data_IF_583749364025
#
_entry.id   IF_583749364025
#
_cell.length_a   1.000
_cell.length_b   1.000
_cell.length_c   1.000
_cell.angle_alpha   90.00
_cell.angle_beta   90.00
_cell.angle_gamma   90.00
#
_symmetry.space_group_name_H-M   'P 1'
#
loop_
_entity.id
_entity.type
_entity.pdbx_description
1 polymer ?
#
# COMPACT_ATOMS: atom_id res chain seq x y z
N UNK A 1 1.26 -6.75 -3.01
CA UNK A 1 2.37 -7.15 -1.65
C UNK A 1 1.52 -8.06 -0.70
N UNK A 2 0.14 -8.07 -0.75
CA UNK A 2 -0.92 -8.97 0.29
C UNK A 2 -0.32 -10.83 0.22
N UNK A 3 -0.30 -11.29 -1.55
CA UNK A 3 0.35 -11.92 -1.72
C UNK A 3 1.80 -12.58 -1.07
N UNK A 4 2.54 -11.08 -0.27
CA UNK A 4 3.87 -11.49 0.26
C UNK A 4 4.82 -11.96 -0.83
N UNK A 5 4.58 -11.51 -2.42
CA UNK A 5 5.55 -11.81 -3.68
C UNK A 5 5.84 -10.55 -4.02
N UNK A 6 6.93 -10.72 -4.74
CA UNK A 6 7.70 -9.45 -5.74
C UNK A 6 7.59 -10.75 -7.09
N UNK A 7 7.16 -10.14 -7.92
CA UNK A 7 7.26 -11.12 -9.36
C UNK A 7 7.91 -9.83 -10.35
N UNK A 8 8.86 -10.66 -10.44
CA UNK A 8 9.84 -9.92 -11.66
C UNK A 8 9.02 -10.25 -12.93
N UNK A 9 9.19 -9.82 -14.12
CA UNK A 9 8.62 -10.06 -15.52
C UNK A 9 9.55 -10.02 -16.77
N UNK A 10 10.41 -10.54 -17.72
CA UNK A 10 11.35 -10.75 -18.32
C UNK A 10 10.97 -11.04 -19.47
N UNK A 11 10.91 -10.04 -20.69
CA UNK A 11 10.57 -10.35 -21.76
C UNK A 11 11.32 -11.90 -22.46
N UNK A 12 11.41 -12.78 -23.08
CA UNK A 12 11.84 -13.66 -23.72
C UNK A 12 11.82 -15.23 -22.50
N UNK A 13 12.06 -16.03 -23.16
CA UNK A 13 12.44 -17.84 -22.06
C UNK A 13 13.95 -17.23 -21.35
N UNK A 14 13.82 -17.24 -20.15
CA UNK A 14 15.26 -16.99 -19.00
C UNK A 14 15.21 -18.11 -17.92
N UNK A 15 14.10 -19.37 -18.28
CA UNK A 15 14.29 -20.10 -17.70
C UNK A 15 15.32 -21.37 -17.25
N UNK A 16 16.42 -21.55 -18.17
CA UNK A 16 17.59 -22.29 -18.18
C UNK A 16 18.12 -21.42 -16.69
N UNK A 17 18.63 -20.33 -17.59
CA UNK A 17 19.57 -18.87 -17.09
C UNK A 17 18.79 -18.95 -15.24
N UNK A 18 17.93 -19.05 -15.37
CA UNK A 18 17.91 -18.60 -13.54
C UNK A 18 17.52 -19.99 -12.33
N UNK A 19 17.01 -20.88 -13.44
CA UNK A 19 17.11 -22.34 -12.87
C UNK A 19 18.36 -22.87 -12.31
N UNK A 20 19.15 -22.25 -12.83
CA UNK A 20 20.73 -23.10 -12.46
C UNK A 20 20.79 -22.86 -10.90
N UNK A 21 21.73 -23.60 -10.18
CA UNK A 21 21.75 -23.61 -8.73
C UNK A 21 22.88 -22.28 -8.94
N UNK A 22 23.65 -22.54 -9.95
CA UNK A 22 24.92 -21.32 -9.57
C UNK A 22 24.57 -19.68 -10.08
N UNK A 23 22.95 -19.75 -10.35
CA UNK A 23 23.05 -18.36 -10.38
C UNK A 23 21.20 -17.28 -9.63
N UNK A 24 21.85 -18.02 -7.88
CA UNK A 24 21.37 -17.79 -6.75
C UNK A 24 21.44 -18.56 -5.90
N UNK A 25 21.26 -17.44 -4.92
CA UNK A 25 21.73 -18.18 -3.65
C UNK A 25 20.16 -17.72 -2.82
N UNK A 26 19.80 -17.96 -2.07
CA UNK A 26 18.54 -17.95 -1.53
C UNK A 26 18.97 -18.08 -0.06
N UNK A 27 18.37 -17.01 0.46
CA UNK A 27 18.73 -16.86 2.28
C UNK A 27 17.38 -16.72 2.61
N UNK A 28 17.10 -17.26 3.79
CA UNK A 28 16.10 -17.39 4.79
C UNK A 28 14.95 -18.02 4.01
N UNK A 29 13.64 -18.18 4.66
CA UNK A 29 12.38 -18.69 4.29
C UNK A 29 12.03 -18.37 2.96
N UNK A 30 13.13 -17.66 1.98
CA UNK A 30 12.22 -17.07 0.53
C UNK A 30 12.03 -18.42 -0.66
N UNK A 31 10.89 -18.26 -1.12
CA UNK A 31 10.68 -19.51 -1.92
C UNK A 31 10.94 -18.73 -3.41
N UNK A 32 11.46 -19.24 -4.54
CA UNK A 32 11.74 -18.53 -5.46
C UNK A 32 11.48 -20.02 -6.68
N UNK A 33 10.56 -19.19 -7.42
CA UNK A 33 9.86 -20.40 -8.37
C UNK A 33 10.26 -19.44 -10.10
N UNK A 34 11.15 -19.70 -10.74
CA UNK A 34 10.63 -19.55 -12.20
C UNK A 34 9.41 -20.28 -12.94
N UNK A 35 8.63 -19.66 -13.78
CA UNK A 35 8.00 -20.19 -15.02
C UNK A 35 8.19 -19.24 -16.39
N UNK A 36 7.37 -19.38 -17.21
CA UNK A 36 7.35 -18.77 -18.70
C UNK A 36 5.81 -18.83 -18.89
N UNK A 37 5.49 -18.04 -19.59
CA UNK A 37 3.77 -17.98 -19.69
C UNK A 37 3.67 -16.59 -21.11
N UNK A 38 3.58 -16.69 -22.37
CA UNK A 38 3.35 -15.77 -23.05
C UNK A 38 4.62 -14.79 -23.72
N UNK A 39 5.45 -15.67 -24.00
CA UNK A 39 6.84 -14.82 -24.50
C UNK A 39 7.40 -14.20 -23.12
N UNK A 40 7.05 -14.39 -21.99
CA UNK A 40 7.43 -13.77 -20.70
C UNK A 40 8.09 -14.96 -19.91
N UNK A 41 9.21 -14.64 -19.13
CA UNK A 41 10.07 -15.77 -17.89
C UNK A 41 9.66 -14.85 -16.55
N UNK A 42 8.39 -15.56 -15.53
CA UNK A 42 8.83 -14.61 -14.18
C UNK A 42 9.30 -15.52 -13.57
N UNK A 43 9.72 -14.56 -13.03
CA UNK A 43 10.62 -15.07 -11.76
C UNK A 43 9.76 -14.02 -10.25
N UNK A 44 9.30 -15.10 -9.38
CA UNK A 44 8.39 -14.98 -8.01
C UNK A 44 9.64 -15.38 -6.78
N UNK A 45 9.47 -14.25 -6.25
CA UNK A 45 10.07 -14.41 -4.97
C UNK A 45 8.97 -14.37 -3.89
N UNK A 46 8.61 -15.34 -2.74
CA UNK A 46 7.69 -15.47 -2.15
C UNK A 46 8.03 -15.15 -0.91
N UNK A 47 7.99 -14.33 0.08
CA UNK A 47 8.20 -14.26 1.59
C UNK A 47 7.08 -14.80 2.51
N UNK A 48 7.53 -15.20 4.01
CA UNK A 48 6.59 -15.03 4.59
C UNK A 48 5.74 -13.77 5.38
N UNK A 49 6.35 -12.59 5.00
CA UNK A 49 6.28 -11.16 5.40
C UNK A 49 6.38 -10.52 4.12
N UNK A 50 5.40 -9.34 4.16
CA UNK A 50 5.85 -8.15 3.26
C UNK A 50 6.59 -7.71 3.27
N UNK A 51 6.88 -7.60 1.96
CA UNK A 51 8.78 -6.77 2.07
C UNK A 51 8.67 -5.46 0.66
N UNK A 52 9.70 -4.66 1.35
CA UNK A 52 9.94 -3.34 0.20
C UNK A 52 10.60 -3.99 -0.80
N UNK A 53 10.79 -3.67 -1.90
CA UNK A 53 11.70 -3.39 -3.18
C UNK A 53 11.79 -2.58 -3.86
N UNK A 54 13.55 -2.24 -4.08
CA UNK A 54 13.76 -1.24 -5.21
C UNK A 54 14.45 -1.86 -6.41
N UNK A 55 14.90 -1.13 -7.59
CA UNK A 55 15.44 -1.49 -8.53
C UNK A 55 16.84 -0.72 -8.79
N UNK A 56 17.36 -0.42 -9.05
CA UNK A 56 18.53 0.12 -9.79
C UNK A 56 19.21 -0.73 -10.56
N UNK A 57 19.79 -0.20 -11.84
CA UNK A 57 20.18 -0.49 -13.38
C UNK A 57 21.22 0.56 -13.36
N UNK A 58 22.43 -0.56 -13.78
CA UNK A 58 23.29 -0.46 -14.56
C UNK A 58 23.40 -1.01 -15.98
N UNK A 59 25.06 0.10 -16.78
CA UNK A 59 25.20 -0.80 -17.87
C UNK A 59 24.80 -2.36 -18.11
N UNK A 60 25.22 -2.88 -17.49
CA UNK A 60 25.24 -4.12 -17.29
C UNK A 60 24.68 -5.13 -16.22
N UNK A 61 23.95 -4.39 -15.78
CA UNK A 61 22.90 -5.39 -14.25
C UNK A 61 21.88 -4.81 -14.14
N UNK A 62 21.09 -5.39 -13.88
CA UNK A 62 19.82 -4.87 -12.67
C UNK A 62 19.75 -4.87 -11.12
N UNK A 63 19.94 -4.67 -10.31
CA UNK A 63 20.00 -4.65 -9.16
C UNK A 63 18.43 -4.74 -8.38
N UNK A 64 17.83 -6.04 -7.92
CA UNK A 64 16.68 -5.78 -7.29
C UNK A 64 16.80 -6.08 -5.70
N UNK A 65 16.77 -4.97 -4.86
CA UNK A 65 16.85 -5.55 -3.52
C UNK A 65 15.12 -5.32 -2.90
N UNK A 66 15.06 -6.97 -2.19
CA UNK A 66 13.68 -7.00 -1.35
C UNK A 66 14.12 -7.33 -0.02
N UNK A 67 13.74 -6.69 0.63
CA UNK A 67 13.97 -6.52 2.10
C UNK A 67 12.78 -6.04 2.65
N UNK A 68 12.71 -6.00 4.58
CA UNK A 68 11.85 -5.49 5.44
C UNK A 68 11.58 -3.81 5.09
N UNK A 69 10.43 -3.55 5.36
CA UNK A 69 10.25 -2.14 4.61
C UNK A 69 11.24 -1.17 4.75
N UNK A 70 11.17 -1.70 6.62
CA UNK A 70 11.99 -0.61 7.60
C UNK A 70 13.67 -0.53 7.08
N UNK A 71 13.98 -1.56 6.74
CA UNK A 71 15.57 -1.46 6.50
C UNK A 71 15.84 -0.88 4.81
N UNK A 72 14.66 -0.35 4.15
CA UNK A 72 14.78 0.14 3.09
C UNK A 72 14.26 1.41 2.80
N UNK A 73 13.04 1.94 3.72
CA UNK A 73 12.44 3.33 3.26
C UNK A 73 12.67 3.78 4.66
N UNK A 74 12.55 5.50 4.61
CA UNK A 74 13.24 5.94 5.79
C UNK A 74 11.76 6.33 6.83
N UNK A 75 10.42 6.49 5.76
CA UNK A 75 8.90 6.38 6.47
C UNK A 75 8.40 5.01 5.75
N UNK A 76 7.52 4.23 6.45
CA UNK A 76 6.77 3.39 6.13
C UNK A 76 5.13 3.99 6.83
N UNK A 77 4.49 3.95 5.79
CA UNK A 77 2.91 4.83 5.95
C UNK A 77 2.02 3.54 5.35
N UNK A 78 0.90 3.22 6.10
CA UNK A 78 -0.21 2.66 5.93
C UNK A 78 -1.58 3.54 5.70
N UNK A 79 -2.41 4.01 4.57
CA UNK A 79 -3.58 4.31 4.15
C UNK A 79 -4.57 3.61 3.97
N UNK A 80 -5.49 3.84 4.67
CA UNK A 80 -6.89 2.73 4.69
C UNK A 80 -7.77 3.56 4.05
N UNK A 81 -8.13 3.46 2.85
CA UNK A 81 -9.53 3.96 2.53
C UNK A 81 -10.45 2.58 2.81
N UNK A 82 -11.62 3.58 3.85
CA UNK A 82 -12.55 2.62 4.34
C UNK A 82 -13.86 2.34 3.80
N UNK A 83 -14.19 1.53 4.37
CA UNK A 83 -15.12 0.66 3.56
C UNK A 83 -14.62 -0.30 2.08
N UNK A 84 -15.88 -0.88 1.65
CA UNK A 84 -15.31 -1.23 0.39
C UNK A 84 -16.28 -2.47 -0.11
N UNK A 85 -16.71 -2.91 -0.93
CA UNK A 85 -17.06 -4.62 -1.51
C UNK A 85 -18.35 -4.58 -0.85
N UNK A 86 -18.61 -5.12 -0.42
CA UNK A 86 -20.44 -5.25 0.22
C UNK A 86 -20.59 -4.50 1.48
N UNK A 87 -19.13 -3.65 1.76
CA UNK A 87 -19.80 -2.51 2.83
C UNK A 87 -19.70 -1.18 2.20
N UNK A 88 -20.92 -0.96 1.79
CA UNK A 88 -21.06 0.56 1.05
C UNK A 88 -20.55 1.93 2.28
N UNK A 89 -20.55 1.79 3.45
CA UNK A 89 -20.32 2.61 4.16
C UNK A 89 -22.20 3.47 4.08
N UNK A 90 -21.82 4.78 4.73
CA UNK A 90 -22.78 6.03 4.34
C UNK A 90 -23.31 6.49 2.69
N UNK A 91 -24.63 6.15 2.96
CA UNK A 91 -25.18 6.60 1.74
C UNK A 91 -25.89 8.14 1.31
N UNK A 92 -26.04 8.99 0.71
CA UNK A 92 -26.42 9.62 0.21
C UNK A 92 -26.24 11.19 -0.76
N UNK A 93 -26.98 11.78 -0.85
CA UNK A 93 -27.03 12.44 -2.04
C UNK A 93 -26.36 12.53 -3.14
N UNK A 94 -26.62 10.88 -3.61
CA UNK A 94 -26.37 10.46 -4.74
C UNK A 94 -24.71 9.70 -4.59
N UNK A 95 -24.23 10.00 -3.49
CA UNK A 95 -22.86 9.40 -3.23
C UNK A 95 -22.79 8.50 -1.90
N UNK A 96 -21.64 7.49 -2.12
CA UNK A 96 -21.32 6.17 -1.42
C UNK A 96 -19.78 6.51 -0.97
N UNK A 97 -19.69 5.85 0.49
CA UNK A 97 -18.36 6.33 1.42
C UNK A 97 -17.47 5.68 0.51
N UNK A 98 -17.67 4.43 -0.10
CA UNK A 98 -16.78 3.20 -0.29
C UNK A 98 -15.89 3.95 -1.21
N UNK A 99 -17.05 4.29 -2.36
CA UNK A 99 -16.28 5.02 -3.67
C UNK A 99 -15.26 6.70 -3.27
N UNK A 100 -16.17 7.20 -2.81
CA UNK A 100 -15.18 8.55 -2.14
C UNK A 100 -13.87 8.26 -1.27
N UNK A 101 -13.88 7.68 -0.45
CA UNK A 101 -12.74 7.02 0.60
C UNK A 101 -11.65 6.40 -0.38
N UNK A 102 -12.07 5.71 -1.37
CA UNK A 102 -11.21 4.99 -2.82
C UNK A 102 -10.39 5.92 -3.44
N UNK A 103 -11.34 7.14 -4.27
CA UNK A 103 -10.96 8.17 -5.01
C UNK A 103 -9.80 8.93 -4.28
N UNK A 104 -10.35 9.39 -2.84
CA UNK A 104 -9.08 10.10 -1.73
C UNK A 104 -8.04 9.66 -1.97
N UNK A 105 -7.81 8.29 -1.30
CA UNK A 105 -6.75 7.28 -1.57
C UNK A 105 -5.98 7.11 -2.84
N UNK A 106 -6.26 7.18 -3.70
CA UNK A 106 -5.74 6.66 -5.35
C UNK A 106 -5.33 8.35 -5.51
N UNK A 107 -5.73 9.42 -5.48
CA UNK A 107 -5.35 10.32 -5.24
C UNK A 107 -4.50 10.90 -4.23
N UNK A 108 -4.24 10.76 -3.03
CA UNK A 108 -3.06 10.09 -2.04
C UNK A 108 -2.08 9.55 -2.99
N UNK A 109 -2.26 8.30 -3.12
CA UNK A 109 -1.12 7.88 -3.92
C UNK A 109 -0.25 7.88 -4.91
N UNK A 110 -0.82 9.19 -6.06
CA UNK A 110 -0.05 9.32 -7.07
C UNK A 110 0.71 10.59 -6.48
N UNK A 111 0.79 11.37 -5.05
CA UNK A 111 1.71 12.25 -4.33
C UNK A 111 2.81 11.58 -3.80
N UNK A 112 2.40 10.48 -3.14
CA UNK A 112 3.56 9.67 -2.71
C UNK A 112 4.35 8.89 -3.18
N UNK A 113 3.23 8.42 -4.68
CA UNK A 113 4.37 7.20 -5.29
C UNK A 113 5.65 7.70 -6.48
N UNK A 114 6.02 9.06 -5.85
CA UNK A 114 6.63 9.89 -6.88
C UNK A 114 8.08 10.04 -5.35
N UNK A 115 7.95 9.72 -4.17
CA UNK A 115 9.09 10.07 -3.35
C UNK A 115 9.76 8.90 -2.45
N UNK A 116 10.83 8.76 -2.71
CA UNK A 116 11.46 7.57 -2.49
C UNK A 116 11.65 7.81 -0.97
N UNK A 117 11.47 8.60 -0.30
CA UNK A 117 11.92 8.47 1.59
C UNK A 117 10.63 7.52 1.48
N UNK A 118 9.64 7.73 0.98
CA UNK A 118 8.65 6.92 1.64
C UNK A 118 8.09 5.61 1.32
N UNK A 119 7.39 4.61 1.76
CA UNK A 119 6.92 3.61 1.21
C UNK A 119 5.66 3.91 1.87
N UNK A 120 4.45 3.79 0.95
CA UNK A 120 3.04 4.16 1.34
C UNK A 120 2.58 2.15 0.98
N UNK A 121 1.96 1.78 1.95
CA UNK A 121 0.88 0.78 1.41
C UNK A 121 -0.64 0.85 1.54
N UNK A 122 -1.20 0.66 0.99
CA UNK A 122 -2.90 0.89 0.98
C UNK A 122 -3.58 -0.55 1.39
N UNK A 123 -4.89 0.17 2.35
CA UNK A 123 -5.62 -1.42 2.40
C UNK A 123 -6.16 -1.52 1.37
N UNK A 124 -6.78 -0.88 0.55
CA UNK A 124 -6.97 -1.43 -0.77
C UNK A 124 -7.12 -0.82 -2.07
N UNK A 125 -6.94 -0.42 -3.62
CA UNK A 125 -6.86 0.16 -4.64
C UNK A 125 -7.79 -0.09 -5.44
N UNK A 126 -9.18 -0.80 -5.05
CA UNK A 126 -9.86 -1.32 -6.17
C UNK A 126 -11.60 -1.48 -4.86
N UNK A 127 -12.35 -1.91 -5.21
CA UNK A 127 -13.45 -1.56 -5.09
C UNK A 127 -13.59 -3.39 -3.97
N UNK A 128 -13.04 -3.43 -3.16
CA UNK A 128 -12.82 -5.27 -2.44
C UNK A 128 -13.14 -4.76 -0.94
N UNK A 129 -13.27 -5.72 0.11
CA UNK A 129 -13.44 -5.30 1.37
C UNK A 129 -12.71 -6.40 2.42
N UNK A 130 -11.28 -5.02 3.04
CA UNK A 130 -10.55 -6.05 3.62
C UNK A 130 -11.28 -5.59 4.90
N UNK A 131 -11.67 -6.57 5.83
CA UNK A 131 -11.62 -6.92 7.03
C UNK A 131 -11.28 -5.90 8.27
N UNK A 132 -11.51 -5.38 9.19
CA UNK A 132 -11.35 -4.72 10.46
C UNK A 132 -9.52 -4.66 10.51
N UNK A 133 -9.38 -6.61 10.85
CA UNK A 133 -8.54 -7.00 11.43
C UNK A 133 -7.38 -6.85 10.20
N UNK A 134 -7.74 -7.18 8.76
CA UNK A 134 -6.81 -7.08 7.32
C UNK A 134 -6.24 -5.65 7.72
N UNK A 135 -7.10 -4.91 7.53
CA UNK A 135 -6.29 -3.06 7.62
C UNK A 135 -5.60 -2.75 9.09
N UNK A 136 -5.57 -3.36 10.03
CA UNK A 136 -4.67 -2.89 10.93
C UNK A 136 -3.32 -3.78 11.26
N UNK A 137 -3.51 -5.35 10.58
CA UNK A 137 -2.64 -6.32 10.72
C UNK A 137 -1.73 -5.91 9.43
N UNK A 138 -2.49 -5.53 8.39
CA UNK A 138 -1.17 -4.58 7.24
C UNK A 138 0.11 -3.77 7.96
N UNK A 139 -0.65 -2.88 8.65
CA UNK A 139 0.13 -1.75 9.30
C UNK A 139 1.74 -2.45 10.50
N UNK A 140 0.47 -3.35 10.95
CA UNK A 140 1.58 -4.21 11.95
C UNK A 140 2.71 -5.02 11.54
N UNK A 141 2.45 -6.02 10.12
CA UNK A 141 3.21 -6.66 9.29
C UNK A 141 4.20 -5.75 8.60
N UNK A 142 3.89 -4.64 8.46
CA UNK A 142 5.00 -3.71 7.50
C UNK A 142 5.71 -3.02 8.53
N UNK A 143 5.18 -2.93 9.88
CA UNK A 143 6.52 -1.76 10.70
C UNK A 143 5.90 -0.76 10.96
N UNK A 144 4.37 -0.01 10.58
CA UNK A 144 4.36 1.21 10.15
C UNK A 144 4.76 2.55 10.92
N UNK A 145 5.33 3.57 10.36
CA UNK A 145 5.30 4.54 11.57
C UNK A 145 4.32 5.12 11.81
N UNK A 146 3.34 5.12 10.85
CA UNK A 146 1.72 5.95 10.47
C UNK A 146 0.52 4.74 9.59
N UNK A 147 0.01 5.08 10.69
CA UNK A 147 -1.45 4.14 9.60
C UNK A 147 -2.63 5.48 9.61
N UNK A 148 -3.18 5.68 8.54
CA UNK A 148 -4.49 7.17 8.71
C UNK A 148 -5.60 5.89 7.72
N UNK A 149 -6.96 6.00 8.55
CA UNK A 149 -8.21 5.95 8.11
C UNK A 149 -8.84 6.92 7.60
N UNK A 150 -9.08 6.99 6.70
CA UNK A 150 -9.93 7.56 5.41
C UNK A 150 -11.22 7.19 5.59
N UNK A 151 -12.37 8.09 6.04
CA UNK A 151 -13.91 8.07 6.00
C UNK A 151 -14.55 9.09 5.42
N UNK A 152 -15.73 9.02 5.29
CA UNK A 152 -16.60 10.16 5.12
C UNK A 152 -17.59 9.96 5.80
N UNK A 153 -17.74 11.01 6.60
CA UNK A 153 -18.86 11.03 8.52
C UNK A 153 -20.29 10.94 7.39
N UNK A 154 -21.14 10.45 8.57
CA UNK A 154 -22.60 11.23 8.29
C UNK A 154 -22.98 11.21 9.25
N UNK A 155 -24.33 12.14 9.44
CA UNK A 155 -25.08 13.10 10.41
C UNK A 155 -26.22 13.17 9.97
N UNK A 156 -27.48 12.95 11.01
CA UNK A 156 -28.73 12.58 10.81
C UNK A 156 -29.23 14.37 10.16
N UNK A 157 -28.45 15.50 10.79
CA UNK A 157 -28.66 16.82 10.28
C UNK A 157 -28.33 17.34 9.18
N UNK A 158 -29.14 17.92 8.68
CA UNK A 158 -28.53 18.63 7.47
C UNK A 158 -27.69 19.82 7.73
N UNK A 159 -27.56 20.27 8.88
CA UNK A 159 -26.89 21.50 9.36
C UNK A 159 -25.38 21.10 10.09
N UNK A 160 -24.94 19.41 9.81
CA UNK A 160 -23.72 19.03 10.72
C UNK A 160 -22.60 19.31 9.31
N UNK A 161 -21.58 19.64 9.64
CA UNK A 161 -20.13 20.05 8.99
C UNK A 161 -18.85 20.10 9.63
N UNK A 162 -18.20 19.74 8.77
CA UNK A 162 -16.87 19.94 8.95
C UNK A 162 -15.97 18.93 9.15
N UNK A 163 -14.70 18.49 9.48
CA UNK A 163 -13.67 17.31 9.70
C UNK A 163 -13.37 17.00 10.73
N UNK A 164 -13.77 15.83 11.20
CA UNK A 164 -13.44 15.28 12.65
C UNK A 164 -12.19 14.32 12.20
N UNK A 165 -11.00 14.23 13.10
CA UNK A 165 -9.69 13.53 13.22
C UNK A 165 -9.89 12.47 14.46
N UNK A 166 -10.35 11.68 14.48
CA UNK A 166 -9.94 10.61 15.60
C UNK A 166 -8.48 9.98 16.29
N UNK A 167 -8.04 10.54 17.21
CA UNK A 167 -6.53 9.65 17.75
C UNK A 167 -7.15 8.99 18.68
N UNK A 168 -5.68 7.52 19.40
CA UNK A 168 -5.50 7.00 20.44
C UNK A 168 -4.24 8.16 21.13
N UNK A 169 -3.18 7.84 20.21
CA UNK A 169 -2.13 7.99 21.22
C UNK A 169 -1.27 9.27 20.45
N UNK A 170 -0.93 9.96 19.66
CA UNK A 170 -0.21 10.45 18.75
C UNK A 170 -1.45 11.86 18.36
N UNK A 171 -1.50 12.76 19.50
CA UNK A 171 -2.66 13.90 19.20
C UNK A 171 -1.89 14.96 18.19
N UNK A 172 0.11 15.04 18.21
CA UNK A 172 0.38 15.99 17.21
C UNK A 172 0.02 15.73 16.15
N UNK A 173 0.56 14.17 15.90
CA UNK A 173 0.03 13.73 14.36
C UNK A 173 -1.55 14.14 14.03
N UNK A 174 -2.82 13.43 14.78
CA UNK A 174 -4.05 13.92 14.71
C UNK A 174 -3.85 15.52 14.07
N UNK A 175 -3.22 16.33 15.02
CA UNK A 175 -3.38 17.62 15.09
C UNK A 175 -3.40 18.16 13.61
N UNK A 176 -1.21 18.04 13.32
CA UNK A 176 -1.19 18.31 11.49
C UNK A 176 -2.23 17.36 10.63
N UNK A 177 -2.71 16.68 10.60
CA UNK A 177 -3.69 16.04 9.53
C UNK A 177 -4.90 16.68 9.60
N UNK A 178 -5.74 17.34 10.72
CA UNK A 178 -6.74 18.07 10.73
C UNK A 178 -6.77 19.15 10.31
N UNK A 179 -5.53 19.81 10.89
CA UNK A 179 -5.29 21.16 10.07
C UNK A 179 -5.10 21.56 8.25
N UNK A 180 -4.44 20.50 7.88
CA UNK A 180 -4.19 20.39 6.57
C UNK A 180 -5.32 20.01 5.74
N UNK A 181 -6.53 18.57 6.39
CA UNK A 181 -7.41 18.86 6.00
C UNK A 181 -8.33 20.10 6.23
N UNK A 182 -8.44 20.55 6.75
CA UNK A 182 -9.32 21.80 7.41
C UNK A 182 -8.85 22.94 6.15
N UNK A 183 -7.17 23.44 5.72
CA UNK A 183 -6.71 24.23 5.35
C UNK A 183 -7.11 23.41 3.17
N UNK A 184 -7.15 22.46 3.32
CA UNK A 184 -7.36 21.65 1.72
C UNK A 184 -8.52 21.97 1.32
N UNK A 185 -9.58 22.02 2.77
CA UNK A 185 -11.04 21.96 2.18
C UNK A 185 -11.84 23.67 2.03
N UNK A 186 -10.78 24.28 2.49
CA UNK A 186 -11.01 25.55 2.36
C UNK A 186 -11.56 26.41 3.96
N UNK A 187 -11.30 25.15 4.85
CA UNK A 187 -12.14 26.13 6.36
C UNK A 187 -10.66 26.63 7.04
N UNK A 188 -11.34 27.43 7.29
CA UNK A 188 -10.23 28.54 8.32
C UNK A 188 -10.47 27.87 9.90
#
# INVERSE_FOLDING_TARGET
YWNKQLQIIIDGDYRNFFNTASNRTIKDSLTYKVSYLNGKTYINLITSTIKGFSVTQTDSYIYVKYAAPKDMFYRVIVIDAGHGGKDSGATGNGYIEKNMTLKIVQNIKTNFDSDPLYKVYYTRLSDWYPTLTERYDLANTVNADRFLSVHINSADSASAKGTETLYKDYKTYASVIHSSSLSGMGYT
#
